data_IF_717259811957
#
_entry.id   IF_717259811957
#
_cell.length_a   1.000
_cell.length_b   1.000
_cell.length_c   1.000
_cell.angle_alpha   90.00
_cell.angle_beta   90.00
_cell.angle_gamma   90.00
#
_symmetry.space_group_name_H-M   'P 1'
#
loop_
_entity.id
_entity.type
_entity.pdbx_description
1 polymer ?
#
# COMPACT_ATOMS: atom_id res chain seq x y z
N UNK A 1 -13.90 -39.99 79.91
CA UNK A 1 -13.79 -40.23 78.52
C UNK A 1 -14.12 -39.01 77.58
N UNK A 2 -12.71 -37.99 77.69
CA UNK A 2 -12.69 -36.99 76.57
C UNK A 2 -12.02 -37.30 75.53
N UNK A 3 -11.95 -37.33 74.79
CA UNK A 3 -11.07 -37.10 73.52
C UNK A 3 -10.62 -35.75 73.04
N UNK A 4 -9.49 -35.69 73.20
CA UNK A 4 -8.94 -34.45 72.50
C UNK A 4 -8.62 -34.48 70.93
N UNK A 5 -9.17 -33.14 70.25
CA UNK A 5 -8.97 -33.06 69.05
C UNK A 5 -7.15 -32.60 68.65
N UNK A 6 -6.69 -33.10 67.86
CA UNK A 6 -5.12 -32.16 67.16
C UNK A 6 -6.02 -31.60 65.81
N UNK A 7 -6.05 -30.00 66.05
CA UNK A 7 -5.82 -29.45 64.90
C UNK A 7 -4.84 -29.40 64.23
N UNK A 8 -4.31 -30.07 63.22
CA UNK A 8 -3.23 -29.82 62.34
C UNK A 8 -3.03 -28.56 61.74
N UNK A 9 -2.52 -27.36 62.37
CA UNK A 9 -1.78 -26.09 61.10
C UNK A 9 -1.57 -26.57 59.78
N UNK A 10 -2.14 -25.85 58.53
CA UNK A 10 -1.27 -25.84 57.34
C UNK A 10 -0.99 -24.54 57.18
N UNK A 11 0.50 -24.82 57.36
CA UNK A 11 1.08 -23.45 56.96
C UNK A 11 1.29 -23.52 55.46
N UNK A 12 0.22 -22.56 54.94
CA UNK A 12 0.37 -22.07 53.64
C UNK A 12 1.22 -21.48 53.09
N UNK A 13 2.37 -21.79 52.57
CA UNK A 13 3.76 -20.96 52.06
C UNK A 13 2.70 -20.50 50.69
N UNK A 14 2.31 -19.17 50.94
CA UNK A 14 2.06 -18.11 49.85
C UNK A 14 3.37 -17.20 49.83
N UNK A 15 3.79 -18.00 48.18
CA UNK A 15 4.68 -17.18 47.51
C UNK A 15 4.23 -16.73 46.55
N UNK A 16 4.06 -14.98 46.92
CA UNK A 16 3.21 -14.21 46.14
C UNK A 16 4.44 -14.25 45.02
N UNK A 17 3.55 -15.00 43.31
CA UNK A 17 4.50 -14.60 42.58
C UNK A 17 4.44 -13.02 42.04
N UNK A 18 5.17 -12.40 42.41
CA UNK A 18 5.46 -11.21 42.16
C UNK A 18 5.76 -11.13 40.22
N UNK A 19 4.32 -10.61 39.78
CA UNK A 19 4.45 -10.22 38.57
C UNK A 19 5.67 -9.40 37.59
N UNK A 20 5.93 -9.99 36.73
CA UNK A 20 7.43 -9.17 35.73
C UNK A 20 7.36 -8.34 35.48
N UNK A 21 5.86 -7.41 35.32
CA UNK A 21 4.95 -6.16 35.20
C UNK A 21 5.34 -5.51 36.74
N UNK A 22 5.20 -5.87 37.67
CA UNK A 22 5.30 -4.97 39.36
C UNK A 22 6.24 -4.83 39.51
N UNK A 23 7.06 -5.75 39.05
CA UNK A 23 8.52 -5.40 39.30
C UNK A 23 9.48 -4.20 38.74
N UNK A 24 9.23 -4.43 37.64
CA UNK A 24 9.60 -2.90 36.69
C UNK A 24 8.90 -1.94 36.72
N UNK A 25 8.01 -1.64 37.11
CA UNK A 25 6.87 -0.93 37.79
C UNK A 25 7.78 0.13 38.74
N UNK A 26 7.73 -0.87 39.97
CA UNK A 26 8.33 -0.26 41.24
C UNK A 26 9.88 -0.50 40.77
N UNK A 27 11.05 -0.74 40.19
CA UNK A 27 12.07 -0.52 40.22
C UNK A 27 12.45 0.64 39.24
N UNK A 28 11.07 1.76 38.30
CA UNK A 28 11.24 2.22 37.02
C UNK A 28 12.56 1.79 36.08
N UNK A 29 12.33 0.80 36.07
CA UNK A 29 12.89 -0.20 34.77
C UNK A 29 12.09 0.02 33.15
N UNK A 30 13.24 1.05 32.53
CA UNK A 30 13.27 1.02 31.16
C UNK A 30 13.72 -0.50 29.63
N UNK A 31 12.67 -0.97 29.33
CA UNK A 31 13.00 -2.12 28.43
C UNK A 31 13.96 -1.83 27.50
N UNK A 32 15.48 -2.62 28.09
CA UNK A 32 16.24 -2.73 27.06
C UNK A 32 16.59 -3.40 25.35
N UNK A 33 16.47 -2.41 24.62
CA UNK A 33 16.04 -2.42 23.19
C UNK A 33 17.19 -3.47 22.19
N UNK A 34 16.57 -4.90 22.14
CA UNK A 34 18.32 -5.82 21.82
C UNK A 34 19.32 -4.95 21.22
N UNK A 35 19.97 -5.28 20.79
CA UNK A 35 21.50 -4.89 20.35
C UNK A 35 21.12 -5.14 18.40
N UNK A 36 20.86 -6.58 18.63
CA UNK A 36 20.19 -6.36 17.07
C UNK A 36 19.36 -5.63 16.51
N UNK A 37 18.49 -4.77 17.28
CA UNK A 37 17.31 -4.03 16.94
C UNK A 37 18.26 -2.81 16.77
N UNK A 38 18.81 -2.25 17.64
CA UNK A 38 19.76 -0.80 17.23
C UNK A 38 20.67 -1.07 16.25
N UNK A 39 21.04 -2.10 15.75
CA UNK A 39 21.74 -2.17 14.33
C UNK A 39 20.64 -2.29 12.99
N UNK A 40 20.01 -3.18 12.95
CA UNK A 40 18.83 -2.96 12.16
C UNK A 40 17.85 -1.44 12.19
N UNK A 41 17.85 -0.56 13.01
CA UNK A 41 17.83 0.61 12.51
C UNK A 41 18.22 2.06 12.39
N UNK A 42 19.60 1.52 12.90
CA UNK A 42 20.98 2.42 12.13
C UNK A 42 21.47 2.26 10.96
N UNK A 43 21.34 1.08 10.72
CA UNK A 43 21.15 0.89 8.79
C UNK A 43 20.28 1.43 7.97
N UNK A 44 18.71 0.87 8.94
CA UNK A 44 17.68 1.64 8.14
C UNK A 44 17.65 3.36 8.01
N UNK A 45 18.37 3.54 8.87
CA UNK A 45 17.89 5.61 8.68
C UNK A 45 19.67 5.72 8.02
N UNK A 46 20.86 4.98 7.58
CA UNK A 46 21.11 5.35 6.32
C UNK A 46 20.99 4.73 5.28
N UNK A 47 20.25 4.12 5.09
CA UNK A 47 19.80 3.23 3.78
C UNK A 47 18.26 4.55 3.64
N UNK A 48 17.46 5.26 4.16
CA UNK A 48 16.36 5.91 4.00
C UNK A 48 17.00 7.58 4.06
N UNK A 49 18.21 7.71 4.60
CA UNK A 49 19.25 9.41 4.37
C UNK A 49 19.76 9.47 2.75
N UNK A 50 19.99 8.08 1.93
CA UNK A 50 20.57 8.06 1.11
C UNK A 50 22.18 8.02 0.99
N UNK A 51 22.73 7.66 2.76
CA UNK A 51 23.99 7.24 2.74
C UNK A 51 24.46 5.93 2.54
N UNK A 52 23.57 5.26 2.39
CA UNK A 52 23.67 3.91 1.68
C UNK A 52 23.04 3.68 0.53
N UNK A 53 23.03 3.73 -1.17
CA UNK A 53 22.03 4.36 -2.10
C UNK A 53 21.81 2.82 -2.82
N UNK A 54 20.58 3.07 -2.79
CA UNK A 54 20.04 0.98 -3.45
C UNK A 54 21.14 0.71 -4.54
N UNK A 55 21.00 -0.55 -4.26
CA UNK A 55 22.17 -0.97 -4.64
C UNK A 55 23.56 -1.38 -4.16
N UNK A 56 24.15 0.05 -3.12
CA UNK A 56 25.32 -0.20 -2.44
C UNK A 56 25.30 -2.17 -2.02
N UNK A 57 26.78 -2.15 -2.06
CA UNK A 57 27.08 -3.94 -1.52
C UNK A 57 27.11 -3.09 0.50
N UNK A 58 26.63 -3.36 1.24
CA UNK A 58 26.91 -3.32 2.79
C UNK A 58 28.26 -3.80 2.95
N UNK A 59 28.96 -3.98 3.81
CA UNK A 59 30.10 -4.13 4.68
C UNK A 59 29.60 -5.88 5.16
N UNK A 60 30.88 -6.96 5.05
CA UNK A 60 30.69 -8.07 5.46
C UNK A 60 30.50 -8.05 7.32
N UNK A 61 29.36 -9.20 7.41
CA UNK A 61 29.25 -9.55 8.40
C UNK A 61 29.98 -9.13 9.63
N UNK A 62 31.88 -9.54 9.47
CA UNK A 62 32.78 -9.09 9.89
C UNK A 62 33.17 -7.48 10.28
N UNK A 63 33.10 -7.02 9.18
CA UNK A 63 33.11 -5.68 9.45
C UNK A 63 32.36 -4.58 10.40
N UNK A 64 30.69 -5.05 9.61
CA UNK A 64 30.04 -4.72 10.75
C UNK A 64 30.20 -4.70 12.22
N UNK A 65 30.13 -6.24 12.24
CA UNK A 65 30.49 -6.64 13.83
C UNK A 65 31.44 -5.54 14.92
N UNK A 66 32.55 -5.94 13.69
CA UNK A 66 33.82 -4.70 14.50
C UNK A 66 33.25 -3.13 15.03
N UNK A 67 32.99 -2.79 13.62
CA UNK A 67 31.98 -1.68 13.64
C UNK A 67 30.83 -1.40 14.59
N UNK A 68 30.06 -1.88 14.89
CA UNK A 68 29.18 -2.19 15.94
C UNK A 68 29.64 -2.50 17.11
N UNK A 69 30.32 -3.03 17.34
CA UNK A 69 30.79 -3.79 19.14
C UNK A 69 30.35 -4.67 19.40
N UNK A 70 29.49 -5.96 18.33
CA UNK A 70 28.37 -6.64 18.49
C UNK A 70 28.86 -7.87 18.05
N UNK A 71 28.36 -8.98 18.48
CA UNK A 71 29.23 -10.41 17.81
C UNK A 71 28.31 -10.46 16.26
N UNK A 72 28.67 -11.53 15.38
CA UNK A 72 28.38 -11.53 14.20
C UNK A 72 27.01 -12.38 14.08
N UNK A 73 26.57 -12.91 15.39
CA UNK A 73 24.84 -13.20 15.17
C UNK A 73 24.35 -12.30 15.48
N UNK A 74 24.79 -11.01 16.25
CA UNK A 74 23.56 -10.28 16.33
C UNK A 74 23.23 -9.51 15.17
N UNK A 75 24.65 -9.37 14.04
CA UNK A 75 24.65 -8.78 13.09
C UNK A 75 23.74 -9.33 12.06
N UNK A 76 23.99 -10.81 11.90
CA UNK A 76 23.03 -11.73 11.22
C UNK A 76 21.93 -11.70 11.46
N UNK A 77 21.02 -11.20 12.37
CA UNK A 77 19.93 -10.78 12.77
C UNK A 77 19.16 -10.24 12.63
N UNK A 78 20.11 -9.00 12.64
CA UNK A 78 19.32 -7.75 12.10
C UNK A 78 19.48 -7.56 10.71
N UNK A 79 20.22 -8.30 10.08
CA UNK A 79 20.52 -8.07 8.53
C UNK A 79 18.84 -9.23 8.27
N UNK A 80 18.88 -9.96 9.12
CA UNK A 80 17.67 -10.97 8.66
C UNK A 80 16.76 -10.30 8.62
N UNK A 81 16.30 -9.49 9.81
CA UNK A 81 14.92 -8.35 10.02
C UNK A 81 15.18 -7.16 8.77
N UNK A 82 16.33 -6.58 8.47
CA UNK A 82 16.35 -5.83 7.54
C UNK A 82 15.42 -6.38 5.99
N UNK A 83 16.23 -7.59 5.65
CA UNK A 83 15.91 -8.62 4.61
C UNK A 83 14.31 -8.76 4.32
N UNK A 84 13.82 -9.52 5.21
CA UNK A 84 12.29 -9.41 5.68
C UNK A 84 11.71 -8.44 5.68
N UNK A 85 11.92 -7.09 5.31
CA UNK A 85 11.39 -5.93 5.18
C UNK A 85 11.95 -5.48 3.69
N UNK A 86 12.31 -6.29 2.80
CA UNK A 86 13.15 -6.52 1.53
C UNK A 86 13.93 -4.86 1.31
N UNK A 87 14.37 -4.59 2.79
CA UNK A 87 15.53 -3.32 2.64
C UNK A 87 16.59 -3.58 2.26
N UNK A 88 17.01 -4.97 2.49
CA UNK A 88 18.18 -5.15 1.83
C UNK A 88 18.32 -7.05 1.03
N UNK A 89 19.20 -6.80 0.05
CA UNK A 89 19.09 -8.57 -0.76
C UNK A 89 20.55 -9.04 -0.12
N UNK A 90 20.75 -10.56 0.15
CA UNK A 90 21.49 -11.13 0.32
C UNK A 90 21.54 -11.96 -1.37
N UNK A 91 23.21 -11.95 -2.06
CA UNK A 91 23.66 -13.06 -3.10
C UNK A 91 24.54 -13.91 -2.62
N UNK A 92 23.99 -15.45 -3.28
CA UNK A 92 25.76 -16.26 -3.19
C UNK A 92 26.44 -16.28 -4.04
N UNK A 93 27.39 -16.94 -3.44
CA UNK A 93 28.78 -16.91 -4.79
C UNK A 93 29.80 -16.17 -4.76
N UNK A 94 30.70 -16.32 -5.40
CA UNK A 94 32.06 -15.44 -5.76
C UNK A 94 32.14 -13.61 -5.45
N UNK A 95 31.09 -13.58 -6.04
CA UNK A 95 30.72 -11.95 -6.13
C UNK A 95 29.88 -11.24 -5.24
N UNK A 96 29.04 -12.74 -4.23
CA UNK A 96 27.87 -12.33 -3.71
C UNK A 96 28.29 -11.37 -2.40
N UNK A 97 27.36 -10.96 -1.91
CA UNK A 97 26.88 -9.92 -0.83
C UNK A 97 25.77 -9.68 -0.45
N UNK A 98 25.60 -8.96 0.96
CA UNK A 98 24.27 -7.73 1.28
C UNK A 98 24.46 -6.63 0.42
N UNK A 99 23.17 -6.83 -0.23
CA UNK A 99 23.24 -5.31 -1.34
C UNK A 99 22.21 -4.93 -0.55
N UNK A 100 21.80 -3.39 -0.65
CA UNK A 100 20.48 -2.81 -0.50
C UNK A 100 19.77 -2.32 -1.62
N UNK A 101 18.42 -3.12 -1.28
CA UNK A 101 17.55 -3.33 -2.21
C UNK A 101 17.33 -2.15 -3.11
N UNK A 102 16.69 -2.50 -4.41
CA UNK A 102 16.17 -1.74 -5.47
C UNK A 102 14.82 -2.00 -5.68
N UNK A 103 14.02 -0.84 -4.97
CA UNK A 103 12.84 -1.36 -5.13
C UNK A 103 12.11 -0.77 -6.32
N UNK A 104 11.51 -1.19 -6.93
CA UNK A 104 10.32 -1.07 -8.28
C UNK A 104 8.91 -0.48 -7.90
N UNK A 105 8.58 0.74 -8.22
CA UNK A 105 7.35 1.17 -8.39
C UNK A 105 6.24 0.38 -8.62
N UNK A 106 6.36 -0.49 -9.29
CA UNK A 106 5.53 -1.69 -9.18
C UNK A 106 5.12 -2.71 -8.39
N UNK A 107 6.48 -2.92 -7.76
CA UNK A 107 5.96 -3.80 -6.70
C UNK A 107 5.77 -3.24 -5.12
N UNK A 108 5.96 -2.12 -4.88
CA UNK A 108 4.95 -1.28 -4.16
C UNK A 108 3.73 -1.37 -4.43
N UNK A 109 3.39 -1.34 -5.71
CA UNK A 109 1.83 -1.22 -6.05
C UNK A 109 1.21 -2.39 -6.01
N UNK A 110 1.36 -3.89 -6.34
CA UNK A 110 1.30 -4.65 -6.07
C UNK A 110 1.27 -5.13 -4.25
N UNK A 111 2.57 -4.65 -3.77
CA UNK A 111 2.40 -4.78 -2.29
C UNK A 111 1.31 -4.25 -1.55
N UNK A 112 0.59 -2.96 -2.30
CA UNK A 112 -0.50 -1.88 -1.86
C UNK A 112 -1.54 -2.57 -2.02
N UNK A 113 -1.71 -3.29 -3.49
CA UNK A 113 -2.83 -4.27 -4.00
C UNK A 113 -3.63 -5.71 -2.95
N UNK A 114 -2.39 -5.77 -2.54
CA UNK A 114 -2.61 -7.07 -2.01
C UNK A 114 -3.11 -6.76 -0.54
N UNK A 115 -2.31 -5.41 0.48
CA UNK A 115 -2.61 -5.19 1.08
C UNK A 115 -4.10 -4.43 1.22
N UNK A 116 -4.41 -3.68 0.84
CA UNK A 116 -5.86 -3.10 0.42
C UNK A 116 -6.99 -4.28 0.50
N UNK A 117 -6.49 -5.20 -0.55
CA UNK A 117 -7.56 -6.67 -1.28
C UNK A 117 -7.75 -7.14 0.23
N UNK A 118 -6.82 -6.89 0.98
CA UNK A 118 -6.92 -8.12 2.09
C UNK A 118 -7.85 -7.15 3.52
N UNK A 119 -7.69 -6.18 3.53
CA UNK A 119 -8.37 -5.20 4.16
C UNK A 119 -9.63 -4.84 3.87
N UNK A 120 -10.27 -4.82 2.46
CA UNK A 120 -11.27 -4.78 2.13
C UNK A 120 -12.06 -5.57 2.63
N UNK A 121 -13.03 -5.17 2.94
CA UNK A 121 -14.45 -6.19 3.68
C UNK A 121 -14.31 -6.01 5.17
N UNK A 122 -13.34 -5.72 5.44
CA UNK A 122 -13.12 -6.03 7.30
C UNK A 122 -12.60 -4.12 7.78
N UNK A 123 -11.54 -3.80 7.11
CA UNK A 123 -11.48 -1.80 7.77
C UNK A 123 -11.82 -1.53 6.47
N UNK A 124 -11.88 -1.41 5.57
CA UNK A 124 -12.25 -0.18 3.77
C UNK A 124 -13.25 -1.02 3.18
N UNK A 125 -14.28 0.18 3.20
CA UNK A 125 -15.40 -0.58 2.41
C UNK A 125 -15.04 0.17 0.92
N UNK A 126 -15.89 0.41 0.12
CA UNK A 126 -15.98 0.67 -1.36
C UNK A 126 -16.07 1.79 -1.27
N UNK A 127 -16.86 2.88 -0.32
CA UNK A 127 -17.43 3.63 -0.36
C UNK A 127 -15.55 4.59 -0.18
N UNK A 128 -15.01 4.10 1.01
CA UNK A 128 -13.67 4.61 1.56
C UNK A 128 -12.87 4.46 0.12
N UNK A 129 -12.61 3.59 -0.99
CA UNK A 129 -12.35 3.35 -2.26
C UNK A 129 -12.49 4.46 -3.14
N UNK A 130 -13.70 4.65 -3.01
CA UNK A 130 -14.59 5.53 -3.88
C UNK A 130 -14.34 7.15 -3.71
N UNK A 131 -13.87 7.48 -2.70
CA UNK A 131 -13.77 8.66 -1.73
C UNK A 131 -12.25 8.86 -2.09
N UNK A 132 -11.78 8.01 -2.04
CA UNK A 132 -9.78 8.09 -1.90
C UNK A 132 -9.81 8.57 -3.75
N UNK A 133 -10.05 7.96 -4.86
CA UNK A 133 -10.73 7.69 -6.04
C UNK A 133 -10.71 9.61 -6.18
N UNK A 134 -11.78 9.89 -6.10
CA UNK A 134 -12.15 11.76 -5.71
C UNK A 134 -10.87 12.61 -5.48
N UNK A 135 -10.44 12.02 -4.40
CA UNK A 135 -9.48 12.77 -3.80
C UNK A 135 -8.19 12.75 -4.31
N UNK A 136 -7.90 11.59 -5.07
CA UNK A 136 -6.76 11.66 -5.68
C UNK A 136 -7.23 11.67 -7.49
N UNK A 137 -7.78 11.40 -8.06
CA UNK A 137 -8.28 11.17 -9.72
C UNK A 137 -8.53 13.13 -9.97
N UNK A 138 -9.22 13.91 -8.95
CA UNK A 138 -9.84 14.83 -9.36
C UNK A 138 -8.48 16.05 -10.00
N UNK A 139 -7.71 15.77 -8.25
CA UNK A 139 -6.36 17.39 -8.92
C UNK A 139 -5.53 16.65 -9.73
N UNK A 140 -5.38 15.19 -9.94
CA UNK A 140 -4.67 14.59 -11.24
C UNK A 140 -4.91 14.94 -12.44
N UNK A 141 -6.27 15.20 -12.93
CA UNK A 141 -6.85 15.28 -13.90
C UNK A 141 -6.32 17.31 -14.17
N UNK A 142 -6.26 18.01 -13.19
CA UNK A 142 -6.13 19.43 -13.42
C UNK A 142 -4.51 19.50 -13.64
N UNK A 143 -3.50 18.60 -12.83
CA UNK A 143 -2.03 18.43 -12.76
C UNK A 143 -1.84 18.08 -14.78
N UNK A 144 -2.58 17.24 -14.75
CA UNK A 144 -2.47 16.48 -16.35
C UNK A 144 -2.56 17.40 -17.18
N UNK A 145 -3.34 18.44 -16.98
CA UNK A 145 -3.96 19.12 -18.24
C UNK A 145 -3.01 20.30 -18.69
N UNK A 146 -1.75 20.22 -17.46
CA UNK A 146 -1.12 21.20 -17.53
C UNK A 146 0.49 20.74 -17.79
N UNK A 147 0.34 19.45 -17.33
CA UNK A 147 2.04 18.82 -17.88
C UNK A 147 1.89 17.58 -19.06
N UNK A 148 0.95 17.77 -19.75
CA UNK A 148 0.66 16.04 -20.79
C UNK A 148 1.79 16.83 -21.54
N UNK A 149 1.83 15.75 -22.40
CA UNK A 149 2.89 16.30 -23.40
C UNK A 149 2.29 14.87 -24.63
N UNK A 150 2.69 15.26 -26.23
CA UNK A 150 1.79 14.21 -27.06
C UNK A 150 1.94 12.83 -26.82
N UNK A 151 2.55 12.39 -26.36
CA UNK A 151 2.80 10.57 -25.62
C UNK A 151 1.44 10.96 -25.34
N UNK A 152 1.22 11.65 -23.85
CA UNK A 152 0.32 11.36 -22.99
C UNK A 152 -1.39 10.79 -23.74
N UNK A 153 -1.26 12.25 -24.74
CA UNK A 153 -2.52 12.53 -25.42
C UNK A 153 -2.67 11.21 -26.27
N UNK A 154 -2.34 10.78 -26.84
CA UNK A 154 -2.31 9.68 -27.96
C UNK A 154 -2.27 8.39 -27.12
N UNK A 155 -1.87 7.98 -25.94
CA UNK A 155 -1.87 7.08 -24.98
C UNK A 155 -3.43 7.15 -24.64
N UNK A 156 -4.58 8.33 -24.24
CA UNK A 156 -5.42 8.66 -24.03
C UNK A 156 -6.36 8.27 -24.71
N UNK A 157 -6.21 8.80 -25.85
CA UNK A 157 -7.16 8.62 -27.05
C UNK A 157 -7.38 7.03 -27.33
N UNK A 158 -5.91 6.76 -27.19
CA UNK A 158 -5.85 4.94 -27.77
C UNK A 158 -6.60 4.02 -26.64
N UNK A 159 -6.79 4.72 -25.28
CA UNK A 159 -7.57 4.26 -24.40
C UNK A 159 -8.71 4.13 -24.42
N UNK A 160 -9.33 5.11 -24.98
CA UNK A 160 -10.94 5.21 -25.27
C UNK A 160 -11.27 4.76 -26.32
N UNK A 161 -10.69 4.71 -27.68
CA UNK A 161 -10.76 3.55 -28.72
C UNK A 161 -10.94 2.31 -28.29
N UNK A 162 -10.31 1.71 -27.14
CA UNK A 162 -9.64 0.56 -27.12
C UNK A 162 -11.00 0.18 -25.58
N UNK A 163 -11.60 0.92 -24.99
CA UNK A 163 -12.52 0.81 -24.08
C UNK A 163 -14.15 0.87 -24.92
N UNK A 164 -13.88 1.34 -25.90
CA UNK A 164 -15.42 1.44 -27.12
C UNK A 164 -14.93 0.25 -28.10
N UNK A 165 -14.14 -0.19 -28.47
CA UNK A 165 -13.75 -2.22 -29.07
C UNK A 165 -14.20 -2.77 -28.18
N UNK A 166 -14.01 -2.90 -26.47
CA UNK A 166 -13.57 -4.34 -25.88
C UNK A 166 -15.26 -4.42 -25.20
N UNK A 167 -16.45 -3.46 -25.96
CA UNK A 167 -17.87 -3.49 -25.42
C UNK A 167 -18.14 -5.16 -26.07
N UNK A 168 -19.06 -5.28 -24.92
CA UNK A 168 -19.68 -6.87 -25.16
C UNK A 168 -18.48 -8.15 -25.09
N UNK A 169 -17.28 -7.44 -24.43
CA UNK A 169 -16.17 -9.02 -24.33
C UNK A 169 -15.21 -8.91 -22.92
N UNK A 170 -15.99 -8.37 -21.66
CA UNK A 170 -15.38 -8.36 -20.55
C UNK A 170 -14.48 -7.78 -20.43
N UNK A 171 -13.85 -6.93 -21.82
CA UNK A 171 -12.76 -6.40 -21.16
C UNK A 171 -12.58 -4.90 -20.84
N UNK A 172 -13.87 -4.36 -20.73
CA UNK A 172 -13.97 -2.73 -21.01
C UNK A 172 -13.47 -2.16 -19.34
N UNK A 173 -14.19 -2.60 -18.65
CA UNK A 173 -13.51 -2.20 -17.09
C UNK A 173 -12.23 -2.83 -17.01
N UNK A 174 -10.74 -3.65 -17.80
CA UNK A 174 -9.58 -3.36 -17.75
C UNK A 174 -9.17 -1.97 -18.16
N UNK A 175 -9.76 -1.50 -19.67
CA UNK A 175 -9.55 -0.38 -20.52
C UNK A 175 -10.24 1.16 -19.56
N UNK A 176 -10.94 0.93 -19.05
CA UNK A 176 -11.51 1.85 -18.27
C UNK A 176 -10.68 1.91 -17.31
N UNK A 177 -10.21 1.48 -16.71
CA UNK A 177 -8.95 1.54 -15.35
C UNK A 177 -7.88 2.09 -16.05
N UNK A 178 -7.74 1.62 -17.42
CA UNK A 178 -6.34 1.88 -17.64
C UNK A 178 -6.42 3.59 -17.91
N UNK A 179 -7.46 4.05 -18.61
CA UNK A 179 -7.50 5.51 -18.66
C UNK A 179 -7.39 6.47 -17.62
N UNK A 180 -7.75 6.07 -16.75
CA UNK A 180 -7.92 6.53 -15.34
C UNK A 180 -5.96 6.54 -14.84
N UNK A 181 -5.48 5.49 -14.94
CA UNK A 181 -4.49 5.62 -14.68
C UNK A 181 -3.50 6.19 -15.75
N UNK A 182 -4.02 6.05 -17.07
CA UNK A 182 -2.72 7.20 -17.67
C UNK A 182 -2.84 8.76 -17.25
N UNK A 183 -4.21 9.49 -16.77
CA UNK A 183 -4.38 10.56 -16.79
C UNK A 183 -3.75 10.73 -15.32
N UNK A 184 -3.66 9.89 -14.20
CA UNK A 184 -2.47 10.20 -13.45
C UNK A 184 -0.79 10.02 -13.82
N UNK A 185 -0.73 9.04 -14.76
CA UNK A 185 0.52 9.25 -15.52
C UNK A 185 1.23 10.65 -15.93
N UNK A 186 0.22 11.27 -16.41
CA UNK A 186 0.16 12.18 -17.26
C UNK A 186 0.61 13.42 -16.76
N UNK A 187 0.24 13.36 -14.92
CA UNK A 187 1.11 14.44 -14.05
C UNK A 187 2.63 14.36 -14.22
N UNK A 188 3.20 13.02 -14.30
CA UNK A 188 4.54 13.16 -14.10
C UNK A 188 4.87 12.88 -12.53
N UNK A 189 4.16 12.28 -11.89
CA UNK A 189 4.13 11.91 -10.44
C UNK A 189 3.73 10.49 -9.98
N UNK A 190 5.55 9.53 -10.03
CA UNK A 190 5.23 8.16 -10.29
C UNK A 190 4.93 8.17 -8.94
N UNK A 191 4.65 8.47 -7.92
CA UNK A 191 4.61 8.34 -6.44
C UNK A 191 2.85 8.12 -6.23
N UNK A 192 2.27 9.33 -6.90
CA UNK A 192 0.69 9.69 -7.15
C UNK A 192 0.28 7.88 -8.04
N UNK A 193 1.25 7.72 -8.75
CA UNK A 193 0.52 6.64 -9.92
C UNK A 193 0.06 5.37 -9.18
N UNK A 194 1.48 4.57 -8.27
CA UNK A 194 1.58 3.90 -7.37
C UNK A 194 1.13 3.91 -5.88
N UNK A 195 0.18 5.07 -5.77
CA UNK A 195 -0.66 5.32 -4.56
C UNK A 195 -2.23 4.56 -5.10
N UNK A 196 -1.99 5.07 -6.55
CA UNK A 196 -3.79 5.25 -7.19
C UNK A 196 -4.18 3.74 -7.47
N UNK A 197 -2.91 3.53 -8.83
CA UNK A 197 -3.10 1.93 -9.58
C UNK A 197 -3.77 1.06 -8.30
N UNK A 198 -3.11 1.03 -7.36
CA UNK A 198 -3.80 -0.67 -6.08
C UNK A 198 -5.26 -0.46 -5.94
N UNK A 199 -5.68 1.24 -5.42
CA UNK A 199 -7.00 0.73 -4.94
C UNK A 199 -7.83 0.87 -7.23
N UNK A 200 -7.82 0.91 -7.71
CA UNK A 200 -8.00 0.49 -8.83
C UNK A 200 -8.95 -0.73 -9.32
N UNK A 201 -7.42 -1.41 -9.00
CA UNK A 201 -7.33 -3.57 -9.34
C UNK A 201 -8.14 -3.61 -8.32
N UNK A 202 -7.99 -3.31 -6.92
CA UNK A 202 -9.08 -3.75 -6.12
C UNK A 202 -10.35 -3.31 -6.28
N UNK A 203 -11.21 -2.25 -6.77
CA UNK A 203 -12.15 -1.81 -6.87
C UNK A 203 -12.50 -2.67 -8.21
N UNK A 204 -11.69 -2.57 -9.10
CA UNK A 204 -12.48 -3.39 -10.08
C UNK A 204 -12.77 -5.02 -10.13
N UNK A 205 -11.30 -5.55 -9.54
CA UNK A 205 -11.62 -7.58 -9.01
C UNK A 205 -12.68 -7.62 -8.15
N UNK A 206 -13.57 -6.55 -7.58
CA UNK A 206 -14.10 -7.20 -6.06
C UNK A 206 -15.60 -6.64 -6.54
N UNK A 207 -15.99 -5.38 -7.27
CA UNK A 207 -16.94 -4.57 -7.15
C UNK A 207 -17.71 -4.20 -8.85
N UNK A 208 -16.77 -5.04 -9.76
CA UNK A 208 -17.61 -4.55 -10.92
C UNK A 208 -18.31 -5.78 -11.20
N UNK A 209 -19.72 -5.75 -11.29
CA UNK A 209 -20.39 -6.76 -11.96
C UNK A 209 -20.40 -6.45 -13.36
N UNK A 210 -20.72 -7.94 -14.08
CA UNK A 210 -20.59 -7.28 -15.61
C UNK A 210 -22.26 -7.15 -16.08
N UNK A 211 -23.05 -7.19 -15.18
CA UNK A 211 -24.47 -6.60 -15.56
C UNK A 211 -24.92 -5.32 -15.51
N UNK A 212 -23.72 -4.06 -15.62
CA UNK A 212 -24.38 -2.86 -16.02
C UNK A 212 -24.85 -2.34 -17.15
N UNK A 213 -26.05 -1.70 -16.94
CA UNK A 213 -26.43 -1.51 -18.02
C UNK A 213 -25.60 -0.67 -19.46
N UNK A 214 -25.86 -0.97 -20.80
CA UNK A 214 -25.17 -0.59 -21.82
C UNK A 214 -24.94 0.72 -21.97
N UNK A 215 -26.28 1.19 -21.50
CA UNK A 215 -26.49 2.97 -21.85
C UNK A 215 -25.38 3.56 -20.60
N UNK A 216 -24.97 2.94 -19.22
CA UNK A 216 -24.64 3.56 -18.63
C UNK A 216 -22.79 3.59 -19.30
N UNK A 217 -22.69 2.38 -19.64
CA UNK A 217 -21.12 2.59 -20.69
C UNK A 217 -20.85 3.73 -21.68
N UNK A 218 -21.98 3.80 -22.62
CA UNK A 218 -21.86 5.19 -23.26
C UNK A 218 -21.73 5.89 -23.09
N UNK A 219 -22.25 6.55 -21.13
CA UNK A 219 -22.05 7.78 -20.68
C UNK A 219 -20.41 7.95 -20.09
N UNK A 220 -19.93 6.68 -19.76
CA UNK A 220 -18.42 6.43 -19.39
C UNK A 220 -17.71 7.08 -20.49
N UNK A 221 -17.88 6.56 -21.83
CA UNK A 221 -16.64 7.32 -22.84
C UNK A 221 -17.00 8.41 -23.48
N UNK A 222 -18.43 8.96 -23.00
CA UNK A 222 -18.50 10.29 -23.02
C UNK A 222 -17.58 11.07 -22.08
N UNK A 223 -17.75 11.02 -21.46
CA UNK A 223 -17.09 11.42 -19.89
C UNK A 223 -15.42 11.35 -19.96
N UNK A 224 -15.12 10.50 -20.03
CA UNK A 224 -13.51 10.13 -20.89
C UNK A 224 -13.24 11.17 -21.91
N UNK A 225 -13.84 10.86 -22.95
CA UNK A 225 -13.72 12.41 -24.01
C UNK A 225 -14.03 13.60 -23.75
N UNK A 226 -14.61 13.97 -22.46
CA UNK A 226 -15.12 15.29 -22.00
C UNK A 226 -13.67 15.40 -21.23
N UNK A 227 -13.48 14.74 -20.56
CA UNK A 227 -11.78 14.93 -19.37
C UNK A 227 -10.89 14.70 -20.78
N UNK A 228 -10.60 13.71 -21.61
CA UNK A 228 -9.59 14.15 -22.38
C UNK A 228 -9.82 15.68 -23.03
N UNK A 229 -10.40 15.91 -23.74
CA UNK A 229 -10.79 17.17 -24.35
C UNK A 229 -10.13 18.68 -23.62
N UNK A 230 -10.78 18.39 -21.99
CA UNK A 230 -10.51 19.52 -21.53
C UNK A 230 -8.45 19.40 -20.69
N UNK A 231 -8.19 17.81 -20.77
CA UNK A 231 -6.60 17.62 -20.80
C UNK A 231 -5.96 18.10 -21.98
N UNK A 232 -6.23 17.88 -23.12
CA UNK A 232 -5.91 18.21 -24.67
C UNK A 232 -6.08 19.80 -24.64
N UNK A 233 -6.76 20.64 -23.92
CA UNK A 233 -7.31 22.35 -24.22
C UNK A 233 -5.65 22.52 -23.22
N UNK A 234 -5.85 21.83 -22.39
CA UNK A 234 -5.01 22.85 -21.02
C UNK A 234 -6.17 23.35 -20.12
N UNK A 235 -6.91 23.09 -19.99
CA UNK A 235 -7.69 23.56 -18.85
C UNK A 235 -7.96 23.21 -17.50
N UNK A 236 -7.04 23.09 -16.64
CA UNK A 236 -6.99 22.39 -15.94
C UNK A 236 -8.26 22.18 -14.91
N UNK A 237 -8.69 23.13 -14.71
CA UNK A 237 -10.77 22.97 -14.25
C UNK A 237 -11.51 22.72 -14.81
N UNK A 238 -11.24 22.41 -16.41
CA UNK A 238 -12.27 21.96 -16.75
C UNK A 238 -12.05 20.67 -16.83
N UNK A 239 -10.70 20.12 -16.73
CA UNK A 239 -10.39 18.45 -16.38
C UNK A 239 -10.57 18.24 -15.15
N UNK A 240 -11.01 18.84 -13.94
CA UNK A 240 -11.07 18.46 -12.57
C UNK A 240 -12.65 18.64 -12.10
N UNK A 241 -13.11 19.30 -13.17
CA UNK A 241 -14.82 19.40 -13.27
C UNK A 241 -15.28 17.77 -13.98
N UNK A 242 -15.12 17.44 -14.83
CA UNK A 242 -15.27 16.44 -16.08
C UNK A 242 -14.75 15.62 -14.61
N UNK A 243 -13.89 15.10 -14.50
CA UNK A 243 -13.22 13.96 -13.64
C UNK A 243 -14.11 13.80 -12.71
N UNK A 244 -14.96 14.98 -11.53
CA UNK A 244 -15.32 15.26 -10.51
C UNK A 244 -16.61 14.40 -10.86
N UNK A 245 -17.53 14.76 -12.04
CA UNK A 245 -18.81 14.06 -12.95
C UNK A 245 -18.59 12.80 -12.42
N UNK A 246 -17.90 12.71 -13.84
CA UNK A 246 -17.46 11.12 -13.85
C UNK A 246 -17.07 10.26 -12.57
N UNK A 247 -16.54 10.69 -11.53
CA UNK A 247 -16.49 9.81 -10.62
C UNK A 247 -18.08 9.59 -9.39
N UNK A 248 -18.80 10.75 -9.52
CA UNK A 248 -19.91 11.08 -8.99
C UNK A 248 -20.78 9.94 -9.71
N UNK A 249 -21.13 10.35 -10.70
CA UNK A 249 -21.67 8.93 -11.91
C UNK A 249 -21.44 7.29 -11.13
N UNK A 250 -20.19 7.85 -11.26
CA UNK A 250 -19.37 5.64 -11.01
C UNK A 250 -19.67 5.55 -9.14
N UNK A 251 -20.31 6.29 -8.47
CA UNK A 251 -20.19 6.16 -7.58
C UNK A 251 -21.90 6.35 -7.26
N UNK A 252 -22.48 6.16 -8.22
CA UNK A 252 -24.09 6.57 -7.46
C UNK A 252 -24.53 4.75 -8.54
N UNK A 253 -23.68 4.61 -9.52
CA UNK A 253 -24.06 3.00 -10.30
C UNK A 253 -23.23 1.88 -9.52
N UNK A 254 -22.38 2.12 -9.09
CA UNK A 254 -21.87 1.25 -7.66
C UNK A 254 -22.77 1.00 -6.79
N UNK A 255 -23.57 2.24 -6.30
CA UNK A 255 -24.59 1.97 -5.13
C UNK A 255 -25.88 1.44 -5.48
N UNK A 256 -26.17 1.32 -6.89
CA UNK A 256 -27.40 1.03 -7.73
C UNK A 256 -27.21 -0.81 -8.05
N UNK A 257 -26.19 -0.88 -7.89
CA UNK A 257 -25.98 -2.05 -8.86
C UNK A 257 -25.53 -3.17 -7.21
N UNK A 258 -25.16 -2.48 -6.22
CA UNK A 258 -25.03 -3.60 -5.16
C UNK A 258 -25.28 -4.76 -4.90
N UNK A 259 -24.75 -5.73 -4.70
CA UNK A 259 -25.03 -7.56 -4.55
C UNK A 259 -25.84 -6.92 -2.92
N UNK A 260 -27.22 -7.57 -3.13
CA UNK A 260 -27.89 -7.50 -1.65
C UNK A 260 -27.33 -8.25 -1.12
N UNK A 261 -26.94 -7.75 0.17
CA UNK A 261 -26.36 -8.69 1.01
C UNK A 261 -24.77 -7.90 1.78
N UNK A 262 -23.97 -6.94 1.19
CA UNK A 262 -23.04 -6.16 1.68
C UNK A 262 -23.62 -5.02 2.35
N UNK A 263 -24.47 -5.09 3.51
CA UNK A 263 -24.83 -3.70 4.27
C UNK A 263 -24.27 -3.22 5.09
N UNK A 264 -22.73 -3.34 4.72
CA UNK A 264 -21.60 -2.30 5.49
C UNK A 264 -21.35 -0.88 5.23
N UNK A 265 -22.02 0.07 6.05
CA UNK A 265 -21.77 1.51 5.38
C UNK A 265 -20.74 2.06 6.14
#
# INVERSE_FOLDING_TARGET
MTRGSKTSGKVTDDKAVVSRSAVADALSLSRIRPAYQQVTDQLLQRILSGSLAAGDRLPSEAELASAFGVSRSTIREALRALASRDVIRTTRGTTGGTFVARVQLDQVSEYLETSIGLLSGTDVSVADMLEARELLEVPAARVAAHRRNQQHLAALREAIDREIMSRGRGGKFREHRNFHGLVVKATGNGLLAVMTEPVFRVLQARFLDPDVPQEFWGQVDHDHEAILRAIDDGDGDAAARAMSEHLVRLRQAYRDNRPAGDDRD
#
